data_IF_356907443843
#
_entry.id   IF_356907443843
#
_cell.length_a   1.000
_cell.length_b   1.000
_cell.length_c   1.000
_cell.angle_alpha   90.00
_cell.angle_beta   90.00
_cell.angle_gamma   90.00
#
_symmetry.space_group_name_H-M   'P 1'
#
loop_
_entity.id
_entity.type
_entity.pdbx_description
1 polymer ?
#
# COMPACT_ATOMS: atom_id res chain seq x y z
N UNK A 1 13.33 24.31 -1.34
CA UNK A 1 13.67 22.89 -1.74
C UNK A 1 14.77 22.59 -2.90
N UNK A 2 15.44 22.62 -2.77
CA UNK A 2 16.93 22.57 -3.16
C UNK A 2 16.09 21.98 -4.76
N UNK A 3 16.78 22.65 -5.92
CA UNK A 3 16.34 21.99 -7.34
C UNK A 3 16.57 20.89 -7.90
N UNK A 4 15.76 19.57 -8.22
CA UNK A 4 16.02 18.35 -9.01
C UNK A 4 17.02 18.55 -9.37
N UNK A 5 17.99 17.45 -9.74
CA UNK A 5 19.45 17.35 -10.04
C UNK A 5 18.99 16.19 -11.02
N UNK A 6 19.59 16.23 -12.53
CA UNK A 6 19.63 15.25 -13.68
C UNK A 6 20.57 14.12 -13.18
N UNK A 7 20.35 12.91 -13.73
CA UNK A 7 20.41 11.57 -14.07
C UNK A 7 22.18 11.93 -13.96
N UNK A 8 22.65 12.43 -14.94
CA UNK A 8 23.62 12.44 -15.67
C UNK A 8 25.29 13.59 -14.92
N UNK A 9 24.71 13.99 -13.92
CA UNK A 9 24.99 14.71 -13.05
C UNK A 9 25.03 14.03 -11.66
N UNK A 10 25.27 12.63 -11.27
CA UNK A 10 25.33 11.69 -10.00
C UNK A 10 26.80 11.83 -9.68
N UNK A 11 27.78 11.71 -10.79
CA UNK A 11 29.19 11.46 -10.57
C UNK A 11 29.86 12.68 -10.35
N UNK A 12 28.81 13.89 -10.44
CA UNK A 12 30.07 15.21 -9.83
C UNK A 12 29.84 15.79 -8.58
N UNK A 13 28.81 15.07 -7.90
CA UNK A 13 28.00 15.41 -6.69
C UNK A 13 28.71 14.40 -5.72
N UNK A 14 28.96 15.25 -4.58
CA UNK A 14 29.47 14.08 -3.48
C UNK A 14 28.42 13.68 -2.26
N UNK A 15 28.87 11.99 -2.53
CA UNK A 15 27.97 11.28 -2.23
C UNK A 15 27.03 11.25 -0.61
N UNK A 16 27.56 12.12 -0.05
CA UNK A 16 26.78 12.63 0.93
C UNK A 16 25.85 13.93 1.38
N UNK A 17 25.82 14.82 -0.10
CA UNK A 17 25.06 15.44 -0.42
C UNK A 17 24.09 15.06 -1.42
N UNK A 18 23.58 13.66 -2.22
CA UNK A 18 22.61 12.78 -3.17
C UNK A 18 21.64 12.22 -2.31
N UNK A 19 20.66 12.79 -2.34
CA UNK A 19 19.05 11.53 -1.97
C UNK A 19 18.90 10.70 -3.21
N UNK A 20 18.57 9.72 -3.77
CA UNK A 20 18.13 9.25 -5.09
C UNK A 20 16.91 8.27 -4.03
N UNK A 21 15.37 9.42 -4.92
CA UNK A 21 14.33 8.57 -5.10
C UNK A 21 13.79 7.68 -6.59
N UNK A 22 13.64 6.93 -5.93
CA UNK A 22 13.35 5.87 -6.96
C UNK A 22 11.81 4.94 -6.74
N UNK A 23 11.18 3.90 -7.97
CA UNK A 23 10.63 3.32 -7.88
C UNK A 23 10.99 1.59 -7.99
N UNK A 24 10.45 0.86 -7.28
CA UNK A 24 10.34 -0.94 -7.15
C UNK A 24 10.45 -1.70 -5.96
N UNK A 25 9.89 -0.46 -4.93
CA UNK A 25 9.32 -0.84 -2.99
C UNK A 25 8.64 -2.38 -3.51
N UNK A 26 8.23 -2.83 -4.69
CA UNK A 26 7.26 -3.88 -4.24
C UNK A 26 8.08 -5.09 -4.99
N UNK A 27 9.72 -4.87 -5.01
CA UNK A 27 10.05 -6.19 -5.94
C UNK A 27 9.95 -6.12 -7.56
N UNK A 28 9.72 -5.05 -8.08
CA UNK A 28 8.96 -5.08 -9.71
C UNK A 28 10.35 -4.80 -10.34
N UNK A 29 10.88 -6.29 -11.29
CA UNK A 29 11.80 -6.49 -11.79
C UNK A 29 12.40 -4.95 -12.66
N UNK A 30 11.58 -4.60 -13.21
CA UNK A 30 12.11 -3.47 -14.22
C UNK A 30 12.32 -2.02 -14.24
N UNK A 31 11.94 -2.10 -12.84
CA UNK A 31 11.56 -0.86 -11.65
C UNK A 31 13.14 -0.45 -11.12
N UNK A 32 13.28 0.88 -10.97
CA UNK A 32 14.80 1.68 -10.58
C UNK A 32 15.35 0.62 -10.03
N UNK A 33 14.93 0.34 -8.60
CA UNK A 33 15.81 -0.14 -7.27
C UNK A 33 15.88 -1.86 -8.01
N UNK A 34 15.46 -2.52 -8.52
CA UNK A 34 15.85 -3.78 -8.98
C UNK A 34 16.73 -3.73 -9.46
N UNK A 35 16.72 -2.61 -10.54
CA UNK A 35 18.03 -2.72 -11.57
C UNK A 35 19.35 -1.87 -10.91
N UNK A 36 19.14 -1.07 -9.99
CA UNK A 36 20.51 -0.76 -9.02
C UNK A 36 20.67 -1.90 -8.64
N UNK A 37 19.92 -2.74 -8.02
CA UNK A 37 20.33 -4.13 -7.35
C UNK A 37 21.63 -5.17 -7.99
N UNK A 38 21.25 -4.93 -9.11
CA UNK A 38 21.61 -5.69 -10.20
C UNK A 38 23.17 -4.83 -11.35
N UNK A 39 22.84 -3.56 -10.38
CA UNK A 39 24.22 -2.57 -11.20
C UNK A 39 23.71 -2.42 -12.71
N UNK A 40 22.15 -2.59 -13.12
CA UNK A 40 22.33 -2.61 -14.72
C UNK A 40 21.98 -0.75 -14.97
N UNK A 41 21.56 -0.23 -14.22
CA UNK A 41 21.06 1.69 -14.29
C UNK A 41 23.01 1.80 -14.62
N UNK A 42 22.26 2.82 -16.04
CA UNK A 42 23.45 3.56 -16.84
C UNK A 42 24.72 4.54 -16.25
N UNK A 43 23.28 5.73 -15.06
CA UNK A 43 23.94 6.93 -15.02
C UNK A 43 24.13 6.75 -13.42
N UNK A 44 23.31 5.84 -12.92
CA UNK A 44 23.34 6.09 -11.21
C UNK A 44 24.19 4.49 -11.16
N UNK A 45 24.47 4.37 -9.53
CA UNK A 45 25.36 3.10 -8.94
C UNK A 45 25.67 3.39 -7.72
N UNK A 46 25.06 2.37 -7.10
CA UNK A 46 25.28 2.15 -5.41
C UNK A 46 26.52 2.33 -5.29
N UNK A 47 27.11 2.09 -3.96
CA UNK A 47 28.40 1.80 -3.52
C UNK A 47 28.03 1.27 -1.74
N UNK A 48 28.88 0.39 -1.54
CA UNK A 48 29.27 0.10 -0.21
C UNK A 48 29.00 1.26 0.78
N UNK A 49 28.33 1.00 1.95
CA UNK A 49 27.98 1.88 2.84
C UNK A 49 26.54 2.96 2.52
N UNK A 50 26.10 2.80 1.34
CA UNK A 50 25.10 3.86 0.89
C UNK A 50 23.72 3.07 2.25
N UNK A 51 22.81 3.68 2.03
CA UNK A 51 21.53 3.74 2.61
C UNK A 51 20.51 3.28 2.00
N UNK A 52 19.58 1.89 1.75
CA UNK A 52 18.22 2.35 0.89
C UNK A 52 16.88 2.02 2.21
N UNK A 53 16.38 2.93 1.99
CA UNK A 53 15.54 3.15 3.13
C UNK A 53 13.65 2.49 1.86
N UNK A 54 13.09 1.59 2.29
CA UNK A 54 12.01 0.80 2.09
C UNK A 54 10.81 1.73 2.62
N UNK A 55 10.43 2.98 2.20
CA UNK A 55 9.44 3.41 2.70
C UNK A 55 7.89 2.93 2.10
N UNK A 56 7.95 1.74 2.24
CA UNK A 56 6.71 0.88 1.98
C UNK A 56 6.09 0.07 2.33
N UNK A 57 5.43 -0.85 2.61
CA UNK A 57 4.53 -2.12 3.59
C UNK A 57 4.74 -3.61 2.31
N UNK A 58 4.99 -4.55 2.22
CA UNK A 58 5.13 -5.29 1.38
C UNK A 58 3.63 -5.73 1.21
N UNK A 59 3.39 -5.44 -0.30
CA UNK A 59 1.73 -6.01 -0.74
C UNK A 59 1.71 -7.30 -0.53
N UNK A 60 1.05 -8.85 -0.19
CA UNK A 60 0.62 -10.35 -0.17
C UNK A 60 1.02 -10.49 -1.54
N UNK A 61 1.80 -11.19 -1.52
CA UNK A 61 2.36 -12.16 -2.89
C UNK A 61 3.96 -11.49 -3.55
N UNK A 62 4.09 -10.44 -3.04
CA UNK A 62 5.32 -9.81 -3.65
C UNK A 62 6.87 -10.49 -2.79
N UNK A 63 6.84 -10.82 -1.42
CA UNK A 63 7.27 -11.06 -0.42
C UNK A 63 8.76 -11.56 -0.75
N UNK A 64 8.83 -12.48 -1.79
CA UNK A 64 10.07 -13.48 -2.24
C UNK A 64 10.64 -12.02 -3.28
N UNK A 65 9.84 -11.61 -3.87
CA UNK A 65 10.48 -10.28 -5.07
C UNK A 65 11.54 -9.56 -4.84
N UNK A 66 10.79 -8.49 -3.24
CA UNK A 66 11.25 -7.47 -2.46
C UNK A 66 12.49 -8.72 -1.80
N UNK A 67 12.33 -9.76 -0.73
CA UNK A 67 13.50 -10.28 -0.58
C UNK A 67 14.81 -10.39 -1.29
N UNK A 68 14.61 -10.81 -2.77
CA UNK A 68 15.70 -11.17 -3.52
C UNK A 68 16.44 -9.85 -3.70
N UNK A 69 15.90 -8.87 -4.26
CA UNK A 69 16.27 -7.21 -4.23
C UNK A 69 17.29 -6.86 -2.54
N UNK A 70 16.37 -7.10 -1.50
CA UNK A 70 17.46 -6.54 -0.17
C UNK A 70 18.20 -7.23 -0.10
N UNK A 71 18.36 -9.37 -0.52
CA UNK A 71 19.51 -9.37 -0.58
C UNK A 71 20.50 -8.95 -1.43
N UNK A 72 20.76 -9.12 -2.45
CA UNK A 72 21.31 -8.23 -3.49
C UNK A 72 22.01 -7.08 -3.20
N UNK A 73 21.17 -6.24 -2.46
CA UNK A 73 21.36 -4.56 -2.15
C UNK A 73 22.79 -4.75 -0.77
N UNK A 74 22.11 -6.02 -0.12
CA UNK A 74 23.01 -6.41 1.14
C UNK A 74 24.47 -7.20 0.54
N UNK A 75 24.42 -7.72 0.11
CA UNK A 75 25.26 -8.71 -0.69
C UNK A 75 26.45 -7.07 -1.54
N UNK A 76 25.72 -6.10 -1.98
CA UNK A 76 26.48 -4.82 -2.25
C UNK A 76 27.36 -4.26 -0.97
N UNK A 77 26.75 -4.31 0.07
CA UNK A 77 27.54 -3.71 1.12
C UNK A 77 26.45 -2.42 1.53
N UNK A 78 25.05 -2.47 1.26
CA UNK A 78 23.94 -1.38 1.59
C UNK A 78 23.48 -1.24 2.89
N UNK A 79 23.01 -0.52 3.27
CA UNK A 79 22.10 -0.46 4.86
C UNK A 79 20.97 -0.33 4.41
N UNK A 80 19.96 -1.25 5.09
CA UNK A 80 18.68 -1.19 4.71
C UNK A 80 17.88 -0.70 5.72
N UNK A 81 16.89 -0.08 5.74
CA UNK A 81 16.25 0.50 6.46
C UNK A 81 14.47 0.24 6.15
N UNK A 82 13.55 -0.65 6.81
CA UNK A 82 12.35 -0.62 6.73
C UNK A 82 11.71 -0.30 7.95
N UNK A 83 10.00 -0.19 7.99
CA UNK A 83 9.04 0.13 8.75
C UNK A 83 9.50 -0.34 10.52
N UNK A 84 10.14 -1.73 9.97
CA UNK A 84 10.38 -2.44 11.63
C UNK A 84 11.69 -1.89 12.02
N UNK A 85 12.12 -0.92 11.78
CA UNK A 85 13.17 -0.50 11.72
C UNK A 85 12.81 1.09 12.41
N UNK A 86 12.47 1.80 11.44
CA UNK A 86 12.10 3.15 12.15
C UNK A 86 10.72 3.62 11.18
N UNK A 87 10.29 4.58 11.66
CA UNK A 87 8.99 5.13 11.00
C UNK A 87 9.30 5.58 9.65
N UNK A 88 9.46 4.62 8.59
CA UNK A 88 9.53 5.52 7.35
C UNK A 88 7.90 4.71 6.45
N UNK A 89 6.94 4.65 7.20
CA UNK A 89 6.22 4.16 6.21
C UNK A 89 4.73 4.09 7.49
N UNK A 90 3.35 4.74 6.39
CA UNK A 90 1.85 4.83 7.54
C UNK A 90 1.37 4.11 6.08
N UNK A 91 0.63 3.22 6.67
CA UNK A 91 -0.92 3.25 6.01
C UNK A 91 -1.24 4.09 5.09
N UNK A 92 -1.58 3.80 3.93
CA UNK A 92 -2.94 4.82 3.53
C UNK A 92 -4.44 4.49 3.80
N UNK A 93 -4.76 3.31 4.96
CA UNK A 93 -6.14 3.15 5.48
C UNK A 93 -6.21 2.89 6.69
N UNK A 94 -7.31 3.65 7.16
CA UNK A 94 -7.97 4.41 8.08
C UNK A 94 -8.15 3.10 9.14
N UNK A 95 -7.23 3.01 10.54
CA UNK A 95 -7.22 1.69 11.50
C UNK A 95 -8.96 2.17 12.51
N UNK A 96 -9.29 1.47 13.13
CA UNK A 96 -10.26 1.40 14.30
C UNK A 96 -11.06 2.63 14.55
N UNK A 97 -9.77 3.39 15.31
CA UNK A 97 -10.53 4.82 15.48
C UNK A 97 -10.48 5.42 14.57
N UNK A 98 -10.12 5.72 13.74
CA UNK A 98 -10.22 6.64 12.23
C UNK A 98 -11.55 6.57 11.66
N UNK A 99 -11.56 4.95 11.55
CA UNK A 99 -13.16 5.02 11.14
C UNK A 99 -14.56 5.06 12.06
N UNK A 100 -14.34 4.49 13.38
CA UNK A 100 -15.71 5.35 14.65
C UNK A 100 -15.50 6.63 14.46
N UNK A 101 -14.23 7.41 14.53
CA UNK A 101 -14.25 8.92 14.28
C UNK A 101 -15.41 9.47 13.07
N UNK A 102 -14.86 8.49 12.05
CA UNK A 102 -15.64 8.81 10.69
C UNK A 102 -17.06 8.39 11.03
N UNK A 103 -17.59 7.26 11.49
CA UNK A 103 -18.98 6.90 11.88
C UNK A 103 -19.42 8.05 12.91
N UNK A 104 -19.27 8.46 13.53
CA UNK A 104 -19.20 9.53 14.67
C UNK A 104 -19.26 10.84 13.94
N UNK A 105 -19.02 11.28 12.89
CA UNK A 105 -19.37 12.45 12.16
C UNK A 105 -20.10 12.14 11.23
N UNK A 106 -20.37 11.25 10.36
CA UNK A 106 -21.11 10.61 9.52
C UNK A 106 -23.14 10.84 10.00
N UNK A 107 -23.02 9.83 11.03
CA UNK A 107 -23.69 9.35 11.75
C UNK A 107 -25.10 8.70 10.50
N UNK A 108 -24.40 7.55 10.25
CA UNK A 108 -25.85 6.71 8.96
C UNK A 108 -26.04 6.12 9.53
N UNK A 109 -27.50 5.81 8.81
CA UNK A 109 -28.67 5.07 9.64
C UNK A 109 -28.37 3.72 9.02
N UNK A 110 -27.37 3.83 7.85
CA UNK A 110 -27.05 2.27 7.08
C UNK A 110 -25.65 2.00 6.36
N UNK A 111 -25.14 0.94 7.30
CA UNK A 111 -24.05 0.62 7.01
C UNK A 111 -23.63 -0.46 5.96
N UNK A 112 -22.67 -0.27 4.96
CA UNK A 112 -21.80 -1.14 3.91
C UNK A 112 -20.93 -1.27 3.77
N UNK A 113 -20.07 -2.27 5.09
CA UNK A 113 -18.53 -2.68 4.06
C UNK A 113 -18.15 -2.35 3.15
N UNK A 114 -17.24 -1.91 2.41
CA UNK A 114 -17.11 -2.11 1.15
C UNK A 114 -14.87 -1.91 1.53
N UNK A 115 -14.24 -2.26 0.13
CA UNK A 115 -13.31 -2.30 0.37
C UNK A 115 -12.12 -3.39 1.06
N UNK A 116 -12.46 -4.90 0.74
CA UNK A 116 -11.30 -5.73 1.80
C UNK A 116 -12.06 -7.02 1.62
N UNK A 117 -11.06 -7.62 1.24
CA UNK A 117 -11.63 -9.45 1.71
C UNK A 117 -12.95 -9.37 2.94
N UNK A 118 -13.40 -11.04 2.61
CA UNK A 118 -14.08 -11.41 3.74
C UNK A 118 -14.22 -11.30 5.01
N UNK A 119 -12.82 -11.16 5.36
CA UNK A 119 -12.51 -10.98 7.08
C UNK A 119 -12.39 -9.27 7.34
N UNK A 120 -12.41 -8.66 6.26
CA UNK A 120 -12.12 -7.45 6.35
C UNK A 120 -13.30 -6.82 6.42
N UNK A 121 -14.45 -7.08 5.36
CA UNK A 121 -15.95 -6.79 5.54
C UNK A 121 -16.39 -7.15 6.46
N UNK A 122 -15.99 -8.31 7.35
CA UNK A 122 -17.28 -8.82 8.28
C UNK A 122 -16.62 -7.88 9.44
N UNK A 123 -15.13 -7.67 10.06
CA UNK A 123 -14.72 -7.07 11.17
C UNK A 123 -15.40 -5.51 10.74
N UNK A 124 -15.00 -5.16 9.62
CA UNK A 124 -16.16 -3.99 9.35
C UNK A 124 -17.02 -3.45 9.44
N UNK A 125 -17.91 -4.15 9.45
CA UNK A 125 -19.32 -4.51 9.40
C UNK A 125 -19.86 -4.51 11.08
N UNK A 126 -18.96 -5.49 11.63
CA UNK A 126 -18.89 -5.25 13.18
C UNK A 126 -18.37 -4.22 13.80
N UNK A 127 -17.23 -3.83 13.22
CA UNK A 127 -17.15 -2.29 13.81
C UNK A 127 -18.22 -1.45 14.06
N UNK A 128 -19.05 -1.14 12.80
CA UNK A 128 -20.09 -0.15 12.74
C UNK A 128 -21.51 -0.29 13.54
N UNK A 129 -21.67 -2.13 13.88
CA UNK A 129 -22.61 -2.01 14.32
C UNK A 129 -22.42 -1.74 15.87
N UNK A 130 -21.07 -1.82 16.46
CA UNK A 130 -20.35 -1.92 17.55
C UNK A 130 -20.60 -0.19 17.93
N UNK A 131 -20.37 0.35 16.83
CA UNK A 131 -20.30 2.00 17.08
C UNK A 131 -21.75 2.81 16.69
N UNK A 132 -23.03 1.51 16.60
CA UNK A 132 -24.38 2.05 16.91
C UNK A 132 -25.19 2.58 16.05
N UNK A 133 -24.32 1.69 14.67
CA UNK A 133 -24.76 1.97 13.27
C UNK A 133 -26.05 0.81 13.21
N UNK A 134 -27.57 1.58 12.78
CA UNK A 134 -28.63 0.91 12.86
C UNK A 134 -29.51 -0.28 12.11
N UNK A 135 -28.31 -0.77 11.06
CA UNK A 135 -28.78 -1.31 9.88
C UNK A 135 -26.99 -1.51 9.36
N UNK A 136 -26.62 -2.80 9.35
CA UNK A 136 -25.18 -3.15 8.81
C UNK A 136 -25.39 -4.21 7.56
N UNK A 137 -25.70 -3.97 6.34
CA UNK A 137 -25.98 -4.79 5.50
C UNK A 137 -24.39 -5.30 5.14
N UNK A 138 -24.44 -6.77 5.03
CA UNK A 138 -23.31 -7.83 4.28
C UNK A 138 -23.46 -7.78 3.16
N UNK A 139 -22.88 -6.87 2.36
CA UNK A 139 -23.01 -7.78 0.72
C UNK A 139 -21.64 -7.88 0.11
N UNK A 140 -21.67 -8.69 -0.67
CA UNK A 140 -20.89 -9.06 -1.99
C UNK A 140 -20.77 -8.97 -3.50
N UNK A 141 -19.94 -8.63 -4.04
CA UNK A 141 -19.76 -8.34 -5.67
C UNK A 141 -20.88 -9.20 -6.24
N UNK A 142 -21.70 -8.21 -6.91
CA UNK A 142 -23.16 -8.36 -7.55
C UNK A 142 -23.92 -8.28 -6.69
N UNK A 143 -24.10 -8.27 -5.10
CA UNK A 143 -25.63 -8.09 -4.93
C UNK A 143 -26.14 -6.77 -4.70
N UNK A 144 -27.07 -6.50 -5.17
CA UNK A 144 -28.44 -5.35 -5.41
C UNK A 144 -29.10 -5.13 -4.16
N UNK A 145 -28.30 -4.24 -3.33
CA UNK A 145 -29.11 -3.70 -2.22
C UNK A 145 -29.66 -2.71 -2.46
N UNK A 146 -31.45 -2.88 -1.65
CA UNK A 146 -32.16 -1.82 -1.85
C UNK A 146 -31.67 -0.91 -0.39
N UNK A 147 -32.04 0.23 -0.68
CA UNK A 147 -31.44 1.32 0.78
C UNK A 147 -32.67 1.80 1.11
N UNK A 148 -33.72 1.96 0.24
CA UNK A 148 -35.16 2.50 0.55
C UNK A 148 -35.90 1.87 -0.54
N UNK A 149 -37.49 1.99 -0.47
CA UNK A 149 -37.71 2.05 0.87
C UNK A 149 -37.62 1.10 2.07
N UNK A 150 -38.31 1.00 3.54
CA UNK A 150 -38.04 -0.09 4.32
C UNK A 150 -36.70 -0.03 4.73
N UNK A 151 -36.41 -1.10 4.76
CA UNK A 151 -35.10 -1.97 5.49
C UNK A 151 -34.24 -2.34 4.44
N UNK A 152 -33.16 -1.76 5.05
CA UNK A 152 -32.11 -1.98 3.69
C UNK A 152 -32.10 -3.42 3.48
N UNK A 153 -32.15 -4.63 2.24
CA UNK A 153 -32.03 -5.78 2.21
C UNK A 153 -31.86 -5.97 0.21
N UNK A 154 -30.98 -7.34 0.47
CA UNK A 154 -30.69 -7.67 -0.71
C UNK A 154 -31.53 -7.96 -1.30
N UNK A 155 -31.83 -7.65 -2.77
CA UNK A 155 -33.06 -7.73 -3.44
C UNK A 155 -33.03 -8.37 -4.40
N UNK A 156 -31.66 -8.40 -5.34
CA UNK A 156 -31.48 -9.19 -6.45
C UNK A 156 -29.72 -9.39 -6.86
N UNK A 157 -29.44 -10.33 -7.27
CA UNK A 157 -27.97 -10.66 -7.83
C UNK A 157 -27.77 -9.53 -9.39
N UNK A 158 -26.80 -8.59 -9.23
CA UNK A 158 -26.19 -9.02 -11.12
C UNK A 158 -25.21 -9.96 -11.45
N UNK A 159 -25.14 -10.01 -12.89
CA UNK A 159 -23.79 -10.22 -13.20
C UNK A 159 -22.69 -9.40 -12.98
N UNK A 160 -21.99 -10.26 -12.21
CA UNK A 160 -20.12 -10.01 -11.88
C UNK A 160 -19.61 -10.94 -12.54
N UNK A 161 -17.81 -10.69 -12.39
CA UNK A 161 -16.81 -11.43 -12.66
C UNK A 161 -15.75 -11.25 -13.00
N UNK A 162 -14.69 -11.56 -13.37
CA UNK A 162 -13.60 -11.09 -13.57
C UNK A 162 -13.26 -11.63 -15.10
N UNK A 163 -12.81 -10.47 -16.05
CA UNK A 163 -13.18 -10.71 -17.37
C UNK A 163 -10.81 -10.48 -17.20
N UNK A 164 -10.56 -11.77 -17.85
CA UNK A 164 -9.34 -11.77 -17.76
C UNK A 164 -8.96 -11.54 -19.43
N UNK A 165 -8.67 -10.22 -20.01
CA UNK A 165 -7.56 -9.97 -20.81
C UNK A 165 -6.26 -10.90 -21.38
#
# INVERSE_FOLDING_TARGET
LPEFIAEEDYGFIPRENLVIICTGSQGEPLAALAKLSRDEMKSVSLTAGDTVVFSSRTIPGNEKAILEIKNRLIDLGMKIVEDGDALVHVSGHPRRSELRKMYEWVRPQIGVPVHGEAAHLVAQGSLMSMSGIGQVAQVRDGDMLRLYPGAATIVDQVPFGRVYK
#
